data_IF_950818509357
#
_entry.id   IF_950818509357
#
_cell.length_a   1.000
_cell.length_b   1.000
_cell.length_c   1.000
_cell.angle_alpha   90.00
_cell.angle_beta   90.00
_cell.angle_gamma   90.00
#
_symmetry.space_group_name_H-M   'P 1'
#
loop_
_entity.id
_entity.type
_entity.pdbx_description
1 polymer ?
#
# COMPACT_ATOMS: atom_id res chain seq x y z
N UNK A 1 -9.51 2.15 6.98
CA UNK A 1 -9.66 1.21 7.80
C UNK A 1 -9.28 -0.65 7.07
N UNK A 2 -7.98 -0.63 7.56
CA UNK A 2 -7.44 -1.71 7.04
C UNK A 2 -7.96 -3.11 6.96
N UNK A 3 -9.07 -3.97 7.84
CA UNK A 3 -9.23 -4.86 8.92
C UNK A 3 -10.35 -5.26 7.51
N UNK A 4 -11.12 -3.98 7.24
CA UNK A 4 -12.10 -3.84 6.17
C UNK A 4 -11.79 -4.20 4.89
N UNK A 5 -10.59 -3.29 4.35
CA UNK A 5 -10.16 -3.43 3.22
C UNK A 5 -9.47 -4.84 2.72
N UNK A 6 -8.57 -5.83 3.83
CA UNK A 6 -8.01 -6.70 3.24
C UNK A 6 -8.94 -7.98 3.42
N UNK A 7 -10.72 -7.62 4.16
CA UNK A 7 -11.43 -8.33 4.38
C UNK A 7 -12.17 -8.71 3.00
N UNK A 8 -12.42 -7.59 1.99
CA UNK A 8 -12.40 -7.14 0.74
C UNK A 8 -12.03 -7.80 -0.32
N UNK A 9 -11.18 -7.62 0.08
CA UNK A 9 -9.21 -8.56 -0.77
C UNK A 9 -9.60 -9.82 -1.07
N UNK A 10 -9.80 -10.20 0.20
CA UNK A 10 -9.83 -11.72 0.48
C UNK A 10 -10.81 -12.40 -0.22
N UNK A 11 -12.25 -11.48 -0.12
CA UNK A 11 -13.00 -11.97 -0.44
C UNK A 11 -13.40 -12.19 -2.24
N UNK A 12 -12.47 -11.07 -2.95
CA UNK A 12 -12.56 -11.25 -4.10
C UNK A 12 -10.90 -11.81 -4.56
N UNK A 13 -10.53 -12.68 -3.67
CA UNK A 13 -9.45 -13.54 -4.12
C UNK A 13 -8.22 -12.79 -4.36
N UNK A 14 -7.91 -11.49 -3.81
CA UNK A 14 -6.40 -10.58 -4.20
C UNK A 14 -5.49 -11.17 -2.69
N UNK A 15 -4.37 -11.24 -3.23
CA UNK A 15 -3.27 -11.68 -2.51
C UNK A 15 -2.83 -10.39 -1.13
N UNK A 16 -3.12 -11.37 -0.38
CA UNK A 16 -3.05 -10.31 1.12
C UNK A 16 -2.07 -11.38 2.25
N UNK A 17 -1.10 -10.57 2.91
CA UNK A 17 -0.68 -11.51 3.55
C UNK A 17 -1.51 -11.83 5.04
N UNK A 18 -1.14 -12.73 5.99
CA UNK A 18 -2.23 -12.83 7.23
C UNK A 18 -2.20 -11.45 8.09
N UNK A 19 -3.16 -11.69 8.61
CA UNK A 19 -3.42 -10.53 9.76
C UNK A 19 -4.29 -10.66 10.66
N UNK A 20 -4.15 -10.20 11.74
CA UNK A 20 -5.07 -10.25 13.20
C UNK A 20 -5.37 -8.96 14.11
N UNK A 21 -6.09 -9.06 14.45
CA UNK A 21 -6.64 -7.69 15.18
C UNK A 21 -6.43 -8.58 16.57
N UNK A 22 -5.52 -7.75 16.89
CA UNK A 22 -5.19 -7.61 18.66
C UNK A 22 -5.18 -6.86 19.57
N UNK A 23 -5.12 -6.96 21.01
CA UNK A 23 -5.28 -6.02 21.88
C UNK A 23 -3.90 -5.22 22.15
N UNK A 24 -3.65 -4.06 22.27
CA UNK A 24 -2.40 -3.55 22.17
C UNK A 24 -1.50 -3.80 23.64
N UNK A 25 -2.33 -4.53 24.37
CA UNK A 25 -1.93 -4.64 25.81
C UNK A 25 -1.33 -6.37 25.73
N UNK A 26 -2.01 -7.38 24.83
CA UNK A 26 -1.74 -8.52 24.55
C UNK A 26 -0.30 -8.40 23.88
N UNK A 27 -0.45 -7.35 22.80
CA UNK A 27 0.54 -7.46 21.80
C UNK A 27 2.02 -7.26 22.68
N UNK A 28 2.14 -6.20 23.68
CA UNK A 28 2.87 -5.88 24.27
C UNK A 28 3.75 -7.13 25.16
N UNK A 29 2.63 -8.11 25.62
CA UNK A 29 3.12 -9.08 26.25
C UNK A 29 3.58 -10.24 25.76
N UNK A 30 3.20 -11.11 24.21
CA UNK A 30 3.60 -11.93 23.79
C UNK A 30 3.46 -11.62 22.04
N UNK A 31 4.34 -12.35 21.43
CA UNK A 31 3.73 -12.86 20.17
C UNK A 31 2.51 -13.15 19.53
N UNK A 32 2.01 -12.57 19.27
CA UNK A 32 0.45 -13.04 18.77
C UNK A 32 0.77 -13.89 17.06
N UNK A 33 1.65 -13.52 16.47
CA UNK A 33 2.15 -14.28 15.63
C UNK A 33 3.61 -14.59 15.39
N UNK A 34 4.04 -15.50 14.68
CA UNK A 34 5.14 -15.81 14.42
C UNK A 34 5.96 -14.68 13.61
N UNK A 35 7.06 -14.22 13.97
CA UNK A 35 8.51 -12.75 13.36
C UNK A 35 8.72 -13.89 12.16
N UNK A 36 8.50 -13.16 11.09
CA UNK A 36 8.96 -11.32 11.50
C UNK A 36 7.52 -11.00 10.73
N UNK A 37 7.08 -10.17 11.43
CA UNK A 37 5.26 -9.19 11.48
C UNK A 37 5.59 -7.49 12.11
N UNK A 38 4.42 -7.39 11.19
CA UNK A 38 4.05 -5.51 10.98
C UNK A 38 3.35 -5.43 12.32
N UNK A 39 3.21 -4.38 13.47
CA UNK A 39 2.37 -3.97 14.45
C UNK A 39 1.61 -2.51 13.82
N UNK A 40 0.35 -2.47 13.28
CA UNK A 40 0.27 -1.30 12.92
C UNK A 40 -1.42 -0.37 13.35
N UNK A 41 -1.57 0.69 12.98
CA UNK A 41 -3.20 1.33 13.75
C UNK A 41 -3.97 0.90 12.34
N UNK A 42 -5.24 0.46 12.73
CA UNK A 42 -6.10 0.20 11.75
C UNK A 42 -6.61 1.21 10.86
N UNK A 43 -6.77 2.75 11.17
CA UNK A 43 -7.29 3.67 10.90
C UNK A 43 -6.32 4.59 10.12
N UNK A 44 -5.20 4.71 10.55
CA UNK A 44 -3.96 5.68 10.40
C UNK A 44 -3.49 5.75 9.19
N UNK A 45 -2.97 6.65 8.60
CA UNK A 45 -2.00 6.59 7.25
C UNK A 45 -0.39 7.13 7.67
N UNK A 46 -0.23 7.15 6.52
CA UNK A 46 1.58 7.78 6.27
C UNK A 46 2.46 7.16 7.31
N UNK A 47 2.32 5.69 7.36
CA UNK A 47 3.24 4.89 8.08
C UNK A 47 2.71 5.51 9.78
N UNK A 48 2.30 6.09 9.90
CA UNK A 48 2.57 6.49 11.73
C UNK A 48 2.22 5.14 12.37
N UNK A 49 3.22 5.15 13.90
CA UNK A 49 2.61 3.86 14.50
C UNK A 49 2.98 2.45 13.73
N UNK A 50 4.10 2.40 13.17
CA UNK A 50 4.52 1.06 12.44
C UNK A 50 5.72 0.83 13.42
N UNK A 51 4.96 -0.60 13.46
CA UNK A 51 6.38 -1.21 14.85
C UNK A 51 7.05 -2.78 13.77
N UNK A 52 8.03 -3.07 13.50
CA UNK A 52 8.46 -4.02 12.59
C UNK A 52 9.44 -5.16 13.83
N UNK A 53 8.73 -5.58 13.93
CA UNK A 53 9.15 -7.16 14.76
C UNK A 53 10.17 -8.46 13.70
N UNK A 54 11.72 -7.89 13.61
CA UNK A 54 12.45 -8.89 12.84
C UNK A 54 12.40 -10.26 13.05
N UNK A 55 12.87 -10.88 12.18
CA UNK A 55 12.71 -12.58 12.18
C UNK A 55 13.79 -12.92 13.41
N UNK A 56 13.61 -13.54 14.41
CA UNK A 56 14.33 -14.14 15.38
C UNK A 56 14.10 -13.07 16.49
N UNK A 57 13.11 -12.37 16.65
CA UNK A 57 12.58 -11.36 17.77
C UNK A 57 12.43 -12.58 18.40
N UNK A 58 13.40 -12.69 20.01
CA UNK A 58 12.39 -13.12 21.71
C UNK A 58 11.57 -12.35 22.37
N UNK A 59 11.24 -11.09 21.78
CA UNK A 59 10.75 -10.20 22.96
C UNK A 59 9.50 -9.91 22.20
N UNK A 60 8.15 -9.65 22.57
CA UNK A 60 7.09 -9.14 21.84
C UNK A 60 7.54 -7.17 21.67
N UNK A 61 6.97 -6.33 20.80
CA UNK A 61 7.62 -5.12 20.62
C UNK A 61 6.70 -4.30 21.77
N UNK A 62 7.77 -2.98 21.92
CA UNK A 62 7.55 -2.20 22.65
C UNK A 62 6.83 -0.87 22.89
N UNK A 63 5.12 -1.77 22.13
CA UNK A 63 4.37 -0.54 21.46
C UNK A 63 4.40 0.45 22.51
N UNK A 64 3.69 2.10 21.83
CA UNK A 64 3.78 3.17 22.62
C UNK A 64 2.18 3.21 23.12
N UNK A 65 2.12 3.74 24.31
CA UNK A 65 0.35 4.12 24.59
C UNK A 65 -0.48 4.46 24.29
N UNK A 66 0.16 5.39 23.10
CA UNK A 66 -0.70 6.45 22.13
C UNK A 66 -1.35 5.07 21.15
N UNK A 67 -0.32 4.13 21.14
CA UNK A 67 -1.47 3.16 19.98
C UNK A 67 -3.11 2.93 20.24
N UNK A 68 -3.76 2.50 19.31
CA UNK A 68 -4.85 2.32 19.69
C UNK A 68 -5.00 1.36 20.60
N UNK A 69 -6.32 0.82 20.97
CA UNK A 69 -6.63 -0.30 21.78
C UNK A 69 -6.47 -1.94 21.32
N UNK A 70 -6.70 -1.36 19.72
CA UNK A 70 -6.70 -2.42 19.01
C UNK A 70 -6.14 -2.19 17.79
N UNK A 71 -5.25 -3.26 17.18
CA UNK A 71 -4.06 -2.80 16.59
C UNK A 71 -4.01 -4.19 15.77
N UNK A 72 -3.51 -3.99 14.66
CA UNK A 72 -3.37 -5.14 13.40
C UNK A 72 -2.07 -5.61 13.31
N UNK A 73 -2.28 -6.62 13.39
CA UNK A 73 -0.75 -8.13 13.24
C UNK A 73 -0.92 -8.03 12.11
N UNK A 74 0.44 -7.63 11.19
CA UNK A 74 0.08 -8.64 9.90
C UNK A 74 1.32 -9.57 9.59
N UNK A 75 1.63 -10.30 8.92
CA UNK A 75 2.94 -11.33 8.59
C UNK A 75 3.67 -10.06 7.69
N UNK A 76 5.11 -9.94 7.77
CA UNK A 76 6.13 -9.29 7.29
C UNK A 76 6.19 -10.01 5.83
N UNK A 77 5.54 -8.86 4.90
CA UNK A 77 5.94 -9.06 3.40
C UNK A 77 7.16 -8.65 2.84
N UNK A 78 8.14 -8.76 2.72
CA UNK A 78 9.40 -8.91 1.74
C UNK A 78 9.63 -8.41 0.67
N UNK A 79 10.40 -7.75 0.13
CA UNK A 79 11.02 -7.46 -1.35
C UNK A 79 10.75 -5.70 -1.50
N UNK A 80 10.72 -5.64 -2.88
CA UNK A 80 10.51 -4.49 -3.30
C UNK A 80 8.92 -3.57 -3.26
N UNK A 81 9.10 -2.22 -2.94
CA UNK A 81 7.41 -1.81 -3.25
C UNK A 81 7.08 -0.98 -4.13
N UNK A 82 6.20 -1.41 -4.44
CA UNK A 82 5.23 -1.06 -5.85
C UNK A 82 4.30 -0.56 -6.06
N UNK A 83 3.95 0.37 -7.04
CA UNK A 83 2.61 0.73 -6.22
C UNK A 83 2.00 1.51 -8.00
N UNK A 84 0.33 0.95 -7.90
CA UNK A 84 -0.14 1.56 -9.36
C UNK A 84 -1.36 2.51 -9.39
N UNK A 85 -1.49 3.23 -9.96
CA UNK A 85 -2.59 4.35 -9.63
C UNK A 85 -3.74 3.80 -10.68
N UNK A 86 -4.69 3.81 -10.27
CA UNK A 86 -5.83 3.85 -11.16
C UNK A 86 -7.02 4.66 -11.38
N UNK A 87 -7.05 5.27 -12.19
CA UNK A 87 -8.41 6.68 -13.33
C UNK A 87 -9.65 5.96 -14.10
N UNK A 88 -10.36 6.12 -12.57
CA UNK A 88 -12.08 5.40 -12.85
C UNK A 88 -11.44 4.12 -13.51
N UNK A 89 -11.72 3.45 -15.19
CA UNK A 89 -11.92 1.75 -15.28
C UNK A 89 -10.49 1.56 -15.59
N UNK A 90 -9.21 2.57 -15.84
CA UNK A 90 -7.70 2.47 -16.06
C UNK A 90 -7.02 2.16 -15.48
N UNK A 91 -5.79 1.48 -15.55
CA UNK A 91 -4.48 1.27 -14.32
C UNK A 91 -3.76 1.80 -15.22
N UNK A 92 -2.83 3.44 -14.82
CA UNK A 92 -2.38 3.96 -15.66
C UNK A 92 -1.09 2.63 -15.62
N UNK A 93 -0.11 2.81 -14.71
CA UNK A 93 1.22 2.39 -14.67
C UNK A 93 1.78 1.86 -13.56
N UNK A 94 2.87 1.19 -13.38
CA UNK A 94 3.39 0.35 -12.25
C UNK A 94 4.74 1.56 -11.77
N UNK A 95 4.95 2.05 -10.81
CA UNK A 95 5.97 2.65 -10.19
C UNK A 95 6.37 1.53 -8.86
N UNK A 96 7.95 1.77 -8.98
CA UNK A 96 8.79 1.10 -8.30
C UNK A 96 9.74 2.03 -7.37
N UNK A 97 9.48 2.00 -5.74
CA UNK A 97 9.78 2.87 -5.14
C UNK A 97 11.04 2.63 -4.34
N UNK A 98 11.70 2.78 -4.54
CA UNK A 98 13.39 2.17 -4.11
C UNK A 98 13.69 3.75 -2.80
N UNK A 99 14.15 3.03 -1.67
CA UNK A 99 14.57 3.34 -0.92
C UNK A 99 15.83 2.62 -0.17
N UNK A 100 16.40 3.53 0.67
CA UNK A 100 17.98 3.03 1.08
C UNK A 100 17.58 2.38 2.57
N UNK A 101 16.14 1.71 3.03
CA UNK A 101 15.69 1.45 4.19
C UNK A 101 14.02 1.12 4.21
N UNK A 102 13.37 1.43 5.37
CA UNK A 102 12.38 1.24 5.68
C UNK A 102 11.51 2.62 4.91
N UNK A 103 10.52 2.13 4.00
CA UNK A 103 9.77 3.24 3.73
C UNK A 103 8.90 3.81 4.48
N UNK A 104 9.42 4.47 5.17
CA UNK A 104 8.64 5.39 6.47
C UNK A 104 8.52 6.77 6.17
N UNK A 105 8.10 7.55 6.71
CA UNK A 105 6.87 8.86 7.58
C UNK A 105 8.41 9.68 6.39
N UNK A 106 9.40 9.43 6.79
CA UNK A 106 10.21 10.56 6.41
C UNK A 106 10.95 10.10 5.01
N UNK A 107 10.86 8.90 4.76
CA UNK A 107 11.18 8.29 3.21
C UNK A 107 10.21 8.59 2.06
N UNK A 108 9.21 9.17 3.12
CA UNK A 108 7.27 9.06 2.12
C UNK A 108 7.81 11.18 1.99
N UNK A 109 8.25 11.53 2.60
CA UNK A 109 8.46 12.80 2.64
C UNK A 109 9.40 13.71 2.63
N UNK A 110 10.42 13.76 3.10
CA UNK A 110 12.13 14.00 2.61
C UNK A 110 12.40 13.90 1.34
N UNK A 111 12.75 15.37 1.31
CA UNK A 111 13.47 15.49 -0.14
C UNK A 111 14.90 14.42 -1.04
N UNK A 112 14.75 13.65 -1.47
CA UNK A 112 16.06 11.99 -1.87
C UNK A 112 15.54 10.91 -0.55
N UNK A 113 14.67 10.84 0.11
CA UNK A 113 14.01 10.39 0.79
C UNK A 113 13.94 8.90 0.21
N UNK A 114 13.42 8.99 -1.21
CA UNK A 114 12.76 8.16 -1.92
C UNK A 114 13.17 8.34 -3.63
N UNK A 115 13.69 7.23 -4.61
CA UNK A 115 13.50 7.25 -5.93
C UNK A 115 12.67 6.48 -6.83
N UNK A 116 11.67 6.99 -7.83
CA UNK A 116 11.51 6.82 -8.40
C UNK A 116 11.53 6.04 -9.59
N UNK A 117 11.09 4.72 -9.72
CA UNK A 117 11.61 4.54 -11.09
C UNK A 117 9.86 4.56 -12.10
N UNK A 118 9.59 4.94 -13.21
CA UNK A 118 8.47 4.86 -13.42
C UNK A 118 8.33 4.62 -15.00
N UNK A 119 8.12 3.79 -16.11
CA UNK A 119 7.66 2.58 -15.47
C UNK A 119 8.56 1.92 -14.89
N UNK A 120 7.73 0.87 -14.14
CA UNK A 120 8.93 0.05 -13.16
C UNK A 120 9.20 -0.77 -14.03
N UNK A 121 10.56 -1.18 -13.64
CA UNK A 121 11.77 -1.96 -14.43
C UNK A 121 11.34 -3.62 -13.61
N UNK A 122 10.40 -4.09 -13.87
CA UNK A 122 10.47 -5.43 -13.35
C UNK A 122 9.41 -6.79 -14.35
N UNK A 123 9.48 -8.16 -14.77
CA UNK A 123 8.83 -8.89 -15.12
C UNK A 123 7.56 -8.54 -15.56
N UNK A 124 7.33 -8.24 -17.08
CA UNK A 124 5.62 -8.10 -17.73
C UNK A 124 4.54 -8.89 -17.01
N UNK A 125 4.95 -10.18 -16.45
CA UNK A 125 3.90 -10.31 -15.74
C UNK A 125 3.86 -10.02 -14.39
N UNK A 126 4.44 -9.80 -13.72
CA UNK A 126 4.45 -9.13 -12.25
C UNK A 126 3.45 -7.78 -12.81
N UNK A 127 4.36 -6.86 -14.00
CA UNK A 127 3.67 -5.45 -14.43
C UNK A 127 2.19 -5.76 -14.51
N UNK A 128 1.82 -6.65 -15.10
CA UNK A 128 0.10 -7.24 -15.71
C UNK A 128 -0.68 -7.31 -14.33
N UNK A 129 0.29 -8.53 -13.26
CA UNK A 129 -0.37 -8.55 -12.08
C UNK A 129 -0.85 -7.13 -11.72
N UNK A 130 -0.05 -6.46 -11.12
CA UNK A 130 -0.25 -4.96 -10.01
C UNK A 130 -1.45 -4.16 -10.83
N UNK A 131 -0.93 -4.02 -12.31
CA UNK A 131 -2.28 -3.06 -13.17
C UNK A 131 -3.57 -4.16 -12.87
N UNK A 132 -4.15 -5.14 -12.88
CA UNK A 132 -5.26 -6.24 -12.66
C UNK A 132 -5.48 -6.32 -11.18
N UNK A 133 -4.50 -5.74 -10.54
CA UNK A 133 -4.80 -6.53 -9.13
C UNK A 133 -5.08 -4.84 -8.48
N UNK A 134 -4.91 -3.93 -8.82
CA UNK A 134 -5.11 -2.13 -8.82
C UNK A 134 -6.88 -2.22 -9.25
N UNK A 135 -6.95 -2.84 -10.45
CA UNK A 135 -8.54 -2.09 -10.85
C UNK A 135 -9.25 -3.32 -10.28
N UNK A 136 -9.00 -4.27 -9.68
CA UNK A 136 -9.76 -5.08 -8.86
C UNK A 136 -10.16 -4.80 -7.68
N UNK A 137 -9.13 -3.97 -7.12
CA UNK A 137 -8.92 -3.42 -5.27
C UNK A 137 -9.55 -2.09 -5.72
N UNK A 138 -9.91 -1.48 -6.86
CA UNK A 138 -10.49 -0.31 -6.92
C UNK A 138 -11.98 -0.64 -6.93
N UNK A 139 -12.34 -1.58 -7.90
CA UNK A 139 -14.20 -1.96 -7.76
C UNK A 139 -14.35 -2.44 -7.01
N UNK A 140 -13.49 -3.59 -5.73
CA UNK A 140 -14.19 -3.77 -4.35
C UNK A 140 -14.25 -3.35 -3.82
N UNK A 141 -13.64 -2.28 -3.36
CA UNK A 141 -13.67 -1.20 -2.50
C UNK A 141 -14.82 -0.15 -2.81
N UNK A 142 -15.02 -0.18 -4.15
CA UNK A 142 -16.36 0.25 -4.89
C UNK A 142 -15.45 1.83 -4.68
N UNK A 143 -14.45 2.11 -4.87
CA UNK A 143 -13.67 3.41 -5.60
C UNK A 143 -14.11 3.94 -6.90
N UNK A 144 -14.05 5.29 -7.00
CA UNK A 144 -14.51 6.29 -7.57
C UNK A 144 -12.93 7.18 -7.95
N UNK A 145 -13.19 8.11 -9.49
CA UNK A 145 -12.10 8.67 -9.59
C UNK A 145 -10.81 8.07 -9.65
N UNK A 146 -9.59 8.97 -8.88
CA UNK A 146 -8.74 8.23 -9.05
C UNK A 146 -7.95 7.48 -7.31
N UNK A 147 -7.66 6.30 -7.26
CA UNK A 147 -6.83 5.56 -6.22
C UNK A 147 -5.46 4.88 -6.73
N UNK A 148 -4.77 5.02 -5.83
CA UNK A 148 -3.52 4.22 -5.93
C UNK A 148 -3.70 2.85 -4.69
N UNK A 149 -3.17 1.78 -5.48
CA UNK A 149 -3.11 0.25 -4.72
C UNK A 149 -1.08 0.40 -4.83
N UNK A 150 -1.18 -0.08 -3.38
CA UNK A 150 0.36 -0.27 -2.87
C UNK A 150 0.98 -1.81 -2.31
N UNK A 151 1.96 -2.03 -3.08
CA UNK A 151 2.05 -3.87 -3.14
C UNK A 151 3.55 -3.78 -2.76
N UNK A 152 3.75 -5.18 -2.08
CA UNK A 152 5.49 -5.44 -1.88
C UNK A 152 5.23 -6.77 -2.97
N UNK A 153 6.40 -6.73 -3.19
CA UNK A 153 6.88 -7.82 -4.11
C UNK A 153 8.23 -8.24 -4.03
N UNK A 154 8.22 -10.08 -3.47
CA UNK A 154 9.45 -10.76 -3.27
C UNK A 154 9.60 -11.63 -4.82
N UNK A 155 10.80 -10.90 -4.90
CA UNK A 155 11.08 -11.99 -6.48
C UNK A 155 11.62 -13.02 -6.58
N UNK A 156 12.31 -13.73 -5.12
CA UNK A 156 11.98 -15.22 -5.35
C UNK A 156 11.13 -15.62 -5.09
N UNK A 157 10.30 -15.52 -5.12
CA UNK A 157 8.55 -16.01 -5.07
C UNK A 157 7.47 -15.98 -6.28
N UNK A 158 8.40 -15.03 -7.49
CA UNK A 158 7.73 -14.90 -8.76
C UNK A 158 6.07 -14.45 -8.60
N UNK A 159 4.97 -14.33 -9.22
CA UNK A 159 3.93 -13.91 -8.86
C UNK A 159 3.15 -14.30 -7.82
N UNK A 160 3.96 -15.41 -7.13
CA UNK A 160 2.92 -15.45 -5.61
C UNK A 160 3.83 -14.55 -4.57
N UNK A 161 4.63 -13.69 -4.64
CA UNK A 161 5.81 -12.69 -3.96
C UNK A 161 4.77 -11.39 -3.92
N UNK A 162 3.88 -11.50 -4.93
CA UNK A 162 3.28 -10.22 -5.10
C UNK A 162 1.75 -9.97 -4.28
N UNK A 163 1.89 -8.91 -3.00
CA UNK A 163 1.33 -8.69 -2.11
C UNK A 163 0.42 -7.18 -1.79
N UNK A 164 -0.80 -7.61 -1.78
CA UNK A 164 -1.61 -5.96 -1.71
C UNK A 164 -1.23 -5.82 -0.32
N UNK A 165 -0.66 -4.24 -0.40
CA UNK A 165 -1.08 -3.52 1.03
C UNK A 165 -1.98 -2.87 1.33
N UNK A 166 -2.26 -1.67 0.78
CA UNK A 166 -3.42 -1.24 0.92
C UNK A 166 -4.11 -0.32 -0.86
N UNK A 167 -5.16 0.34 -0.11
CA UNK A 167 -5.17 0.82 -1.37
C UNK A 167 -5.85 2.16 -1.18
N UNK A 168 -4.93 3.82 -1.14
CA UNK A 168 -5.44 5.05 -1.13
C UNK A 168 -6.31 5.69 -1.79
N UNK A 169 -7.37 5.66 -1.41
CA UNK A 169 -8.62 6.84 -2.00
C UNK A 169 -8.77 8.12 -2.32
N UNK A 170 -7.81 8.46 -1.75
CA UNK A 170 -6.98 9.89 -2.11
C UNK A 170 -5.91 10.40 -2.12
N UNK A 171 -5.05 9.88 -3.05
CA UNK A 171 -3.67 9.94 -3.51
C UNK A 171 -3.14 11.21 -2.98
N UNK A 172 -1.84 11.41 -2.97
CA UNK A 172 -1.64 12.66 -2.93
C UNK A 172 -1.40 13.54 -4.36
N UNK A 173 -1.58 14.50 -4.29
CA UNK A 173 -1.73 15.23 -5.61
C UNK A 173 -0.66 16.76 -5.59
N UNK A 174 0.53 16.09 -4.79
CA UNK A 174 1.52 17.46 -5.76
C UNK A 174 2.44 17.02 -6.49
N UNK A 175 3.39 17.86 -7.14
CA UNK A 175 4.00 17.58 -8.14
C UNK A 175 5.06 16.39 -7.89
N UNK A 176 5.32 15.53 -6.87
CA UNK A 176 5.92 14.97 -6.22
C UNK A 176 5.22 13.56 -5.60
N UNK A 177 3.70 13.79 -6.05
CA UNK A 177 3.35 12.32 -5.84
C UNK A 177 3.40 11.62 -6.69
N UNK A 178 2.89 10.13 -6.49
CA UNK A 178 3.30 9.29 -7.04
C UNK A 178 1.73 8.77 -8.14
N UNK A 179 0.75 9.68 -8.30
CA UNK A 179 -0.44 9.48 -8.77
C UNK A 179 -0.36 10.33 -9.86
N UNK A 180 -0.01 11.42 -9.92
CA UNK A 180 0.39 12.60 -10.94
C UNK A 180 1.83 12.30 -11.56
N UNK A 181 2.80 11.92 -11.19
CA UNK A 181 4.09 11.12 -11.88
C UNK A 181 3.37 10.00 -13.02
N UNK A 182 3.14 8.30 -12.51
CA UNK A 182 2.35 7.78 -13.33
C UNK A 182 1.31 8.10 -14.01
N UNK A 183 0.53 9.58 -14.26
CA UNK A 183 -0.21 10.11 -14.71
C UNK A 183 0.77 10.53 -16.42
N UNK A 184 1.33 11.59 -15.82
CA UNK A 184 2.42 12.06 -16.58
C UNK A 184 3.26 10.93 -17.35
N UNK A 185 4.18 9.58 -16.78
CA UNK A 185 4.41 8.77 -17.40
C UNK A 185 3.27 8.10 -18.34
N UNK A 186 2.22 8.12 -18.38
CA UNK A 186 1.55 7.98 -19.37
C UNK A 186 0.47 8.84 -20.41
N UNK A 187 1.49 10.10 -20.42
CA UNK A 187 1.02 10.85 -21.75
C UNK A 187 -0.17 11.79 -20.92
N UNK A 188 -0.95 11.58 -19.49
CA UNK A 188 -1.96 12.79 -19.00
C UNK A 188 -0.58 13.82 -17.98
N UNK A 189 -1.19 14.97 -18.70
CA UNK A 189 -0.70 16.44 -17.76
C UNK A 189 -1.43 16.33 -16.62
N UNK A 190 -0.70 17.22 -15.46
CA UNK A 190 -1.64 17.38 -14.44
C UNK A 190 -2.72 18.22 -14.31
N UNK A 191 -2.73 19.26 -15.31
CA UNK A 191 -3.75 20.02 -15.52
C UNK A 191 -4.73 19.12 -16.45
N UNK A 192 -4.63 18.11 -17.06
CA UNK A 192 -5.34 17.29 -17.48
C UNK A 192 -6.14 15.94 -16.05
N UNK A 193 -4.95 15.63 -15.86
CA UNK A 193 -5.67 14.94 -14.93
C UNK A 193 -6.84 15.04 -13.25
N UNK A 194 -6.25 16.69 -13.23
CA UNK A 194 -6.66 17.51 -12.46
C UNK A 194 -8.74 18.06 -13.01
N UNK A 195 -8.41 18.18 -14.37
CA UNK A 195 -9.53 18.32 -15.37
C UNK A 195 -10.57 17.33 -14.88
N UNK A 196 -9.96 16.42 -15.61
CA UNK A 196 -10.80 14.84 -15.54
C UNK A 196 -11.31 14.39 -14.16
N UNK A 197 -11.00 15.02 -12.92
CA UNK A 197 -11.01 14.05 -11.49
C UNK A 197 -12.19 15.14 -11.34
N UNK A 198 -12.50 16.41 -11.70
CA UNK A 198 -13.22 17.42 -11.56
C UNK A 198 -14.78 17.07 -12.54
N UNK A 199 -14.69 16.75 -13.60
CA UNK A 199 -15.32 16.18 -14.23
C UNK A 199 -16.03 14.87 -14.09
N UNK A 200 -15.68 14.13 -14.04
CA UNK A 200 -16.03 12.71 -13.06
C UNK A 200 -16.88 12.99 -11.69
N UNK A 201 -16.28 13.92 -11.14
CA UNK A 201 -16.95 14.26 -9.65
C UNK A 201 -18.51 14.32 -9.58
N UNK A 202 -19.31 13.56 -8.86
CA UNK A 202 -20.78 13.28 -8.91
C UNK A 202 -21.07 13.29 -7.32
N UNK A 203 -21.82 14.26 -6.76
CA UNK A 203 -22.65 14.29 -5.81
C UNK A 203 -23.70 13.19 -5.53
N UNK A 204 -24.28 12.65 -6.79
CA UNK A 204 -25.22 11.39 -7.29
C UNK A 204 -24.68 10.54 -6.94
N UNK A 205 -23.69 9.67 -6.52
CA UNK A 205 -22.87 8.55 -6.80
C UNK A 205 -23.65 7.69 -5.62
#
# INVERSE_FOLDING_TARGET
DKERTKAAYRAAGLPVVESVLARRDEVRTRHVMPPPYVVKPCNEGSSVGIYLVEAGANNPPALSDDMPEVVMVEAYAPGRELTTTVMGDRALTVTDILTDGWYDYDAKYKPGGSRHVVPAEIPQEIFDACLDYALRAHAVLGCRGVSRTDFRWDAARGRDGLILLETNTQPGMTPTSLAPEQAQAVGITFPELCRWMVEDASCNR
#
